data_IF_766129522012
#
_entry.id   IF_766129522012
#
_cell.length_a   1.000
_cell.length_b   1.000
_cell.length_c   1.000
_cell.angle_alpha   90.00
_cell.angle_beta   90.00
_cell.angle_gamma   90.00
#
_symmetry.space_group_name_H-M   'P 1'
#
loop_
_entity.id
_entity.type
_entity.pdbx_description
1 polymer ?
#
# COMPACT_ATOMS: atom_id res chain seq x y z
N UNK A 1 31.26 -3.03 2.75
CA UNK A 1 30.55 -2.07 2.54
C UNK A 1 29.14 -2.04 2.89
N UNK A 2 28.71 -2.04 3.93
CA UNK A 2 26.96 -1.98 3.22
C UNK A 2 26.31 -1.09 2.65
N UNK A 3 25.84 -1.15 1.00
CA UNK A 3 25.07 -0.31 0.69
C UNK A 3 24.44 0.91 1.62
N UNK A 4 23.98 1.66 1.63
CA UNK A 4 22.71 2.33 2.45
C UNK A 4 21.65 2.20 1.37
N UNK A 5 20.13 1.30 1.54
CA UNK A 5 19.46 0.66 0.51
C UNK A 5 18.89 2.52 0.77
N UNK A 6 18.62 2.58 -0.46
CA UNK A 6 17.78 4.46 -0.86
C UNK A 6 16.35 3.87 -0.17
N UNK A 7 15.79 4.84 0.86
CA UNK A 7 14.33 4.91 1.02
C UNK A 7 13.58 4.59 -0.40
N UNK A 8 12.69 4.49 -0.50
CA UNK A 8 11.63 4.15 -1.58
C UNK A 8 10.37 5.01 -0.85
N UNK A 9 9.33 5.35 -1.52
CA UNK A 9 8.07 5.38 -1.45
C UNK A 9 7.38 3.96 -1.87
N UNK A 10 6.84 3.57 -0.52
CA UNK A 10 6.01 2.03 -0.59
C UNK A 10 4.40 2.76 -1.17
N UNK A 11 3.57 2.11 -2.19
CA UNK A 11 2.33 2.44 -2.54
C UNK A 11 1.68 1.46 -2.44
N UNK A 12 0.31 1.29 -1.95
CA UNK A 12 -0.67 0.26 -2.01
C UNK A 12 -1.88 0.78 -2.14
N UNK A 13 -2.16 0.02 -3.01
CA UNK A 13 -3.35 0.17 -3.75
C UNK A 13 -5.07 -1.13 -3.36
N UNK A 14 -5.82 -0.92 -2.85
CA UNK A 14 -6.57 -1.79 -2.08
C UNK A 14 -8.35 -1.27 -2.06
N UNK A 15 -9.04 -2.46 -2.28
CA UNK A 15 -10.59 -2.04 -2.18
C UNK A 15 -10.64 -1.36 -0.88
N UNK A 16 -11.92 -1.13 -0.39
CA UNK A 16 -11.85 0.10 0.77
C UNK A 16 -11.92 -0.73 1.77
N UNK A 17 -12.71 -2.41 1.84
CA UNK A 17 -13.34 -3.02 3.01
C UNK A 17 -11.95 -3.58 3.55
N UNK A 18 -10.54 -3.44 2.58
CA UNK A 18 -9.61 -3.97 3.21
C UNK A 18 -8.63 -2.93 3.80
N UNK A 19 -9.09 -1.60 3.19
CA UNK A 19 -8.20 -0.55 4.24
C UNK A 19 -8.02 -0.33 5.24
N UNK A 20 -9.28 -0.41 5.98
CA UNK A 20 -9.28 -0.34 7.56
C UNK A 20 -8.08 -1.02 8.16
N UNK A 21 -8.51 -2.66 7.58
CA UNK A 21 -7.38 -3.85 8.16
C UNK A 21 -5.63 -3.33 7.69
N UNK A 22 -5.69 -2.93 6.38
CA UNK A 22 -4.12 -2.45 6.40
C UNK A 22 -3.70 -1.03 7.55
N UNK A 23 -4.29 -0.48 7.21
CA UNK A 23 -4.26 0.83 8.47
C UNK A 23 -4.34 0.38 10.07
N UNK A 24 -4.97 -0.44 10.16
CA UNK A 24 -4.83 -1.14 11.68
C UNK A 24 -3.51 -1.91 11.80
N UNK A 25 -2.65 -2.24 10.68
CA UNK A 25 -1.19 -3.47 10.45
C UNK A 25 -0.58 -2.23 10.43
N UNK A 26 -0.80 -1.19 9.64
CA UNK A 26 0.90 -0.10 9.58
C UNK A 26 0.83 0.60 10.98
N UNK A 27 -0.42 1.17 11.66
CA UNK A 27 -0.25 1.59 12.72
C UNK A 27 -0.28 0.40 14.49
N UNK A 28 0.05 -0.77 13.70
CA UNK A 28 1.00 -1.32 14.81
C UNK A 28 2.05 -2.22 15.25
N UNK A 29 2.81 -1.27 13.42
CA UNK A 29 4.27 -1.30 13.25
C UNK A 29 4.83 0.00 13.06
N UNK A 30 4.66 0.75 14.22
CA UNK A 30 5.43 1.89 14.74
C UNK A 30 6.70 2.00 13.99
N UNK A 31 7.67 1.20 14.71
CA UNK A 31 8.97 0.80 13.97
C UNK A 31 9.36 0.35 12.60
N UNK A 32 9.01 0.15 11.57
CA UNK A 32 8.28 -0.02 10.44
C UNK A 32 7.79 1.41 9.70
N UNK A 33 6.77 1.68 9.99
CA UNK A 33 6.08 2.92 9.02
C UNK A 33 5.65 4.02 10.33
N UNK A 34 6.69 4.89 10.80
CA UNK A 34 6.52 5.92 11.38
C UNK A 34 5.42 6.91 10.97
N UNK A 35 4.98 6.70 9.55
CA UNK A 35 3.74 7.67 9.35
C UNK A 35 3.45 7.16 7.77
N UNK A 36 1.95 7.40 7.55
CA UNK A 36 1.56 7.32 5.79
C UNK A 36 0.22 7.96 5.95
N UNK A 37 0.06 8.30 4.97
CA UNK A 37 -0.93 8.94 3.98
C UNK A 37 -1.61 8.02 3.15
N UNK A 38 -3.16 8.92 3.03
CA UNK A 38 -4.13 8.16 2.48
C UNK A 38 -5.00 8.89 1.83
N UNK A 39 -5.21 8.15 0.46
CA UNK A 39 -6.24 9.14 -0.53
C UNK A 39 -7.30 8.10 -1.18
N UNK A 40 -8.41 8.59 -1.50
CA UNK A 40 -9.35 7.58 -1.81
C UNK A 40 -8.88 8.11 -3.88
N UNK A 41 -9.31 6.95 -4.64
CA UNK A 41 -8.67 6.88 -6.04
C UNK A 41 -9.76 6.30 -6.42
N UNK A 42 -10.21 5.90 -8.03
CA UNK A 42 -10.64 4.92 -8.55
C UNK A 42 -9.28 4.53 -9.56
N UNK A 43 -10.28 2.57 -9.53
CA UNK A 43 -9.82 1.78 -9.96
C UNK A 43 -10.12 1.49 -11.68
N UNK A 44 -9.07 1.57 -12.68
CA UNK A 44 -9.87 1.48 -13.84
C UNK A 44 -9.00 0.20 -14.88
N UNK A 45 -9.35 -1.04 -14.88
CA UNK A 45 -8.61 -1.85 -15.75
C UNK A 45 -9.99 -3.68 -15.98
N UNK A 46 -8.91 -3.89 -17.41
CA UNK A 46 -9.46 -5.25 -17.65
C UNK A 46 -8.96 -6.76 -16.65
N UNK A 47 -7.74 -6.34 -15.69
CA UNK A 47 -7.43 -7.36 -15.02
C UNK A 47 -7.84 -7.04 -13.26
N UNK A 48 -8.40 -6.15 -12.95
CA UNK A 48 -9.36 -6.22 -11.76
C UNK A 48 -10.14 -7.19 -11.94
N UNK A 49 -10.15 -8.04 -10.86
CA UNK A 49 -10.95 -8.83 -10.52
C UNK A 49 -12.17 -7.76 -9.43
N UNK A 50 -13.31 -7.85 -10.54
CA UNK A 50 -14.52 -7.02 -10.14
C UNK A 50 -15.04 -7.84 -8.94
N UNK A 51 -15.00 -7.98 -8.28
CA UNK A 51 -15.43 -8.72 -6.90
C UNK A 51 -16.77 -8.48 -6.45
N UNK A 52 -17.56 -7.66 -6.97
CA UNK A 52 -18.84 -6.98 -6.48
C UNK A 52 -19.34 -6.90 -7.96
N UNK A 53 -20.99 -7.13 -8.26
CA UNK A 53 -21.66 -7.30 -9.27
C UNK A 53 -22.16 -5.86 -10.12
N UNK A 54 -22.08 -4.49 -9.11
CA UNK A 54 -21.53 -2.93 -9.41
C UNK A 54 -20.69 -2.48 -9.82
N UNK A 55 -19.39 -3.49 -9.60
CA UNK A 55 -18.43 -2.48 -10.25
C UNK A 55 -18.02 -3.27 -11.60
N UNK A 56 -18.93 -4.51 -12.10
CA UNK A 56 -18.87 -4.92 -14.00
C UNK A 56 -19.92 -3.48 -14.15
N UNK A 57 -20.48 -2.74 -14.07
CA UNK A 57 -21.72 -2.22 -14.48
C UNK A 57 -20.92 -0.88 -14.37
N UNK A 58 -19.88 0.04 -13.59
CA UNK A 58 -19.56 0.98 -13.68
C UNK A 58 -18.23 1.02 -14.63
N UNK A 59 -17.71 0.33 -15.01
CA UNK A 59 -16.31 0.19 -15.56
C UNK A 59 -14.67 0.88 -14.68
N UNK A 60 -15.34 1.03 -13.30
CA UNK A 60 -14.38 1.64 -12.20
C UNK A 60 -14.82 1.12 -11.11
N UNK A 61 -13.93 1.03 -9.41
CA UNK A 61 -14.07 0.22 -8.65
C UNK A 61 -13.31 1.62 -7.45
N UNK A 62 -14.36 2.05 -6.82
CA UNK A 62 -13.50 2.75 -6.00
C UNK A 62 -12.23 2.16 -5.02
N UNK A 63 -11.17 2.93 -4.31
CA UNK A 63 -9.80 2.25 -4.14
C UNK A 63 -9.27 3.33 -2.88
N UNK A 64 -8.57 2.75 -1.75
CA UNK A 64 -8.29 3.43 -1.30
C UNK A 64 -6.31 3.23 -1.85
N UNK A 65 -5.82 4.73 -1.70
CA UNK A 65 -4.29 4.32 -1.59
C UNK A 65 -3.67 4.82 -0.23
N UNK A 66 -2.53 3.84 0.07
CA UNK A 66 -1.98 4.29 1.04
C UNK A 66 -0.36 4.44 0.56
N UNK A 67 0.26 5.76 0.61
CA UNK A 67 1.67 5.47 1.19
C UNK A 67 2.45 5.99 1.94
N UNK A 68 3.70 5.10 2.27
CA UNK A 68 4.80 5.47 2.96
C UNK A 68 6.04 5.80 2.55
N UNK A 69 6.75 6.49 3.58
CA UNK A 69 8.29 6.29 2.97
C UNK A 69 9.02 5.54 3.70
N UNK A 70 10.25 5.27 3.71
CA UNK A 70 11.18 4.53 4.64
C UNK A 70 12.30 3.60 4.04
N UNK A 71 13.14 3.39 4.54
CA UNK A 71 13.91 2.36 4.22
C UNK A 71 13.61 0.94 3.25
N UNK A 72 13.94 0.56 2.17
CA UNK A 72 13.47 -0.11 1.34
C UNK A 72 13.43 -1.59 1.82
N UNK A 73 14.44 -1.80 3.43
CA UNK A 73 14.00 -3.12 4.13
C UNK A 73 12.82 -2.91 4.53
N UNK A 74 12.39 -1.88 5.52
CA UNK A 74 11.44 -2.02 6.08
C UNK A 74 10.25 -2.30 5.20
N UNK A 75 10.26 -1.44 4.05
CA UNK A 75 9.21 -0.99 3.31
C UNK A 75 8.78 -2.81 2.79
N UNK A 76 9.66 -3.70 2.65
CA UNK A 76 9.45 -5.21 2.28
C UNK A 76 9.02 -6.22 3.06
N UNK A 77 9.53 -5.99 4.56
CA UNK A 77 8.95 -6.14 5.56
C UNK A 77 7.21 -5.93 5.59
N UNK A 78 6.97 -4.76 6.01
CA UNK A 78 5.58 -4.53 5.68
C UNK A 78 5.02 -5.25 4.43
N UNK A 79 5.60 -5.28 3.51
CA UNK A 79 4.88 -6.17 2.35
C UNK A 79 4.78 -7.54 2.65
N UNK A 80 5.42 -8.02 3.45
CA UNK A 80 5.67 -9.59 4.12
C UNK A 80 4.58 -9.82 5.01
N UNK A 81 4.84 -8.87 6.12
CA UNK A 81 3.36 -8.45 7.01
C UNK A 81 1.81 -8.79 6.62
N UNK A 82 1.72 -7.57 5.69
CA UNK A 82 0.40 -7.65 4.66
C UNK A 82 -0.05 -9.14 4.35
N UNK A 83 1.02 -9.68 3.67
CA UNK A 83 1.09 -11.14 3.10
C UNK A 83 0.39 -12.22 4.56
N UNK A 84 1.27 -12.05 5.02
CA UNK A 84 1.01 -13.04 5.90
C UNK A 84 -0.05 -12.95 7.37
N UNK A 85 -0.78 -11.42 7.50
CA UNK A 85 -1.91 -11.18 7.81
C UNK A 85 -3.29 -11.42 6.76
N UNK A 86 -3.25 -11.33 5.68
CA UNK A 86 -4.92 -10.88 4.83
C UNK A 86 -3.74 -11.75 3.68
N UNK A 87 -3.28 -12.82 3.20
CA UNK A 87 -2.97 -13.50 2.03
C UNK A 87 -3.92 -13.88 1.12
N UNK A 88 -5.10 -13.32 1.26
CA UNK A 88 -5.90 -13.38 -0.03
C UNK A 88 -6.67 -11.91 -0.58
N UNK A 89 -5.61 -10.82 0.34
CA UNK A 89 -6.46 -9.35 0.04
C UNK A 89 -6.14 -9.00 -1.17
N UNK A 90 -6.64 -8.41 -2.00
CA UNK A 90 -6.31 -7.93 -3.53
C UNK A 90 -6.05 -6.17 -2.84
N UNK A 91 -4.51 -6.13 -2.74
CA UNK A 91 -3.38 -5.29 -2.60
C UNK A 91 -2.78 -5.74 -3.47
N UNK A 92 -2.93 -4.16 -4.41
CA UNK A 92 -1.89 -4.00 -5.28
C UNK A 92 -0.94 -3.12 -5.26
N UNK A 93 0.61 -3.01 -5.15
CA UNK A 93 2.04 -2.31 -4.75
C UNK A 93 2.69 -1.91 -5.74
N UNK A 94 3.64 -0.58 -5.38
CA UNK A 94 4.65 -1.12 -5.82
C UNK A 94 5.94 0.05 -4.96
N UNK A 95 6.77 -0.12 -5.48
CA UNK A 95 7.94 0.81 -4.50
C UNK A 95 8.53 1.49 -5.87
N UNK A 96 8.84 2.86 -5.14
CA UNK A 96 9.40 3.88 -6.43
C UNK A 96 11.13 4.68 -5.15
N UNK A 97 11.83 4.38 -5.76
CA UNK A 97 13.11 5.17 -4.89
C UNK A 97 12.83 6.68 -5.14
N UNK A 98 13.39 7.42 -3.91
CA UNK A 98 13.31 8.54 -3.52
C UNK A 98 14.35 9.42 -3.14
N UNK A 99 14.68 10.74 -3.81
CA UNK A 99 16.17 11.03 -3.75
C UNK A 99 15.69 11.65 -2.12
N UNK A 100 15.13 12.40 -1.71
CA UNK A 100 14.79 12.96 -0.32
C UNK A 100 13.66 12.77 0.51
N UNK A 101 13.31 12.70 1.67
CA UNK A 101 12.20 12.89 2.50
C UNK A 101 12.87 13.15 3.50
N UNK A 102 11.93 14.94 4.04
CA UNK A 102 12.34 15.04 5.49
C UNK A 102 11.21 16.28 5.88
N UNK A 103 11.11 16.48 6.57
CA UNK A 103 10.41 17.88 7.64
C UNK A 103 11.13 18.76 7.42
N UNK A 104 10.04 20.21 7.21
CA UNK A 104 10.80 21.48 7.01
C UNK A 104 11.33 21.90 8.58
#
# INVERSE_FOLDING_TARGET
>A
MRATMADVLLTLIMPNDIAQHVEDLLLSRPDLVPGFTVSAAEGHGSAIALVDDGELVAGHAPRTVIRTVGPESAKREVLALIKQAMPNANVFYWLLPIIEAKHL
#
